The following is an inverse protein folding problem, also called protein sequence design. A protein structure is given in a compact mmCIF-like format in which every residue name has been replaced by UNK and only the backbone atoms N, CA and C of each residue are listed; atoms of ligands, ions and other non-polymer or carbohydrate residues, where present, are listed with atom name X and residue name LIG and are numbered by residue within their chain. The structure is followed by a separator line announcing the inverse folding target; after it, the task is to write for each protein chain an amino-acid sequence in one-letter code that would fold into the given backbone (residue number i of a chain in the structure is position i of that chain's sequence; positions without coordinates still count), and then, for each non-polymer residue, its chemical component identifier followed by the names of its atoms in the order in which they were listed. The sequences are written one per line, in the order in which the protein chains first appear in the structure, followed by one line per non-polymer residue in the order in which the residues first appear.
data_IF_664932972872
#
_entry.id   IF_664932972872
#
_cell.length_a   1.000
_cell.length_b   1.000
_cell.length_c   1.000
_cell.angle_alpha   90.00
_cell.angle_beta   90.00
_cell.angle_gamma   90.00
#
_symmetry.space_group_name_H-M   'P 1'
#
loop_
_entity.id
_entity.type
_entity.pdbx_description
1 polymer ?
#
# COMPACT_ATOMS: atom_id res chain seq x y z
N UNK A 1 -23.66 6.39 -19.77
CA UNK A 1 -22.41 7.06 -19.02
C UNK A 1 -21.86 5.25 -18.10
N UNK A 2 -22.61 4.74 -17.04
CA UNK A 2 -21.89 3.83 -16.51
C UNK A 2 -21.64 2.69 -16.97
N UNK A 3 -23.02 2.07 -18.12
CA UNK A 3 -22.60 1.15 -18.71
C UNK A 3 -21.35 1.05 -19.74
N UNK A 4 -21.14 2.40 -20.52
CA UNK A 4 -20.10 2.47 -21.11
C UNK A 4 -18.76 2.35 -20.29
N UNK A 5 -18.82 3.06 -19.07
CA UNK A 5 -17.46 2.67 -18.27
C UNK A 5 -17.33 1.13 -17.98
N UNK A 6 -18.02 0.58 -17.28
CA UNK A 6 -17.82 -0.53 -17.35
C UNK A 6 -17.45 -1.69 -18.21
N UNK A 7 -17.71 -1.47 -19.10
CA UNK A 7 -17.52 -1.76 -20.94
C UNK A 7 -16.19 -1.63 -21.35
N UNK A 8 -15.53 -0.49 -20.84
CA UNK A 8 -14.51 -0.03 -21.29
C UNK A 8 -13.38 -0.78 -20.93
N UNK A 9 -13.86 -0.81 -19.29
CA UNK A 9 -12.93 -1.55 -18.62
C UNK A 9 -12.89 -3.27 -18.52
N UNK A 10 -14.27 -3.42 -18.76
CA UNK A 10 -13.92 -5.21 -18.96
C UNK A 10 -13.20 -5.49 -20.64
N UNK A 11 -13.62 -5.09 -21.50
CA UNK A 11 -13.43 -5.51 -22.47
C UNK A 11 -11.79 -5.21 -22.74
N UNK A 12 -10.64 -4.94 -21.81
CA UNK A 12 -9.33 -4.95 -21.99
C UNK A 12 -9.13 -6.44 -21.79
N UNK A 13 -9.30 -6.60 -20.99
CA UNK A 13 -8.86 -8.51 -20.96
C UNK A 13 -9.89 -9.13 -20.77
N UNK A 14 -10.24 -10.56 -22.25
CA UNK A 14 -11.80 -11.17 -22.22
C UNK A 14 -10.88 -12.63 -22.29
N UNK A 15 -11.78 -13.41 -22.19
CA UNK A 15 -10.66 -15.16 -22.03
C UNK A 15 -12.40 -15.68 -22.57
N UNK A 16 -11.85 -16.68 -24.34
CA UNK A 16 -13.24 -17.54 -24.27
C UNK A 16 -12.52 -18.90 -24.07
N UNK A 17 -12.71 -19.68 -22.89
CA UNK A 17 -12.85 -20.77 -23.01
C UNK A 17 -13.52 -21.73 -22.97
N UNK A 18 -14.44 -21.59 -23.37
CA UNK A 18 -15.40 -22.79 -23.55
C UNK A 18 -16.38 -22.94 -22.92
N UNK A 19 -16.24 -23.01 -22.05
CA UNK A 19 -17.05 -22.97 -20.46
C UNK A 19 -17.69 -21.28 -19.75
N UNK A 20 -18.92 -21.37 -20.04
CA UNK A 20 -19.58 -20.21 -19.79
C UNK A 20 -19.65 -19.77 -18.66
N UNK A 21 -19.23 -20.84 -17.39
CA UNK A 21 -19.12 -20.67 -16.17
C UNK A 21 -17.73 -19.56 -15.68
N UNK A 22 -16.88 -19.80 -16.18
CA UNK A 22 -15.46 -19.52 -16.55
C UNK A 22 -15.58 -18.10 -16.71
N UNK A 23 -15.51 -18.16 -18.68
CA UNK A 23 -15.66 -17.08 -18.84
C UNK A 23 -15.89 -15.87 -18.23
N UNK A 24 -17.77 -15.93 -17.46
CA UNK A 24 -18.40 -14.93 -16.66
C UNK A 24 -17.28 -14.77 -15.54
N UNK A 25 -16.96 -15.55 -14.79
CA UNK A 25 -16.01 -15.73 -13.91
C UNK A 25 -14.80 -14.45 -13.89
N UNK A 26 -14.17 -14.86 -15.47
CA UNK A 26 -12.83 -13.89 -15.58
C UNK A 26 -13.71 -12.47 -16.13
N UNK A 27 -14.09 -12.80 -16.93
CA UNK A 27 -14.20 -11.19 -17.80
C UNK A 27 -15.30 -10.54 -16.89
N UNK A 28 -15.77 -10.77 -16.08
CA UNK A 28 -17.21 -9.95 -15.29
C UNK A 28 -16.17 -9.86 -13.77
N UNK A 29 -16.42 -10.86 -12.89
CA UNK A 29 -16.38 -10.73 -11.87
C UNK A 29 -15.20 -10.48 -10.76
N UNK A 30 -14.07 -11.26 -11.56
CA UNK A 30 -12.77 -10.85 -11.11
C UNK A 30 -12.41 -9.63 -11.71
N UNK A 31 -12.67 -8.90 -12.63
CA UNK A 31 -12.25 -7.27 -13.04
C UNK A 31 -12.97 -6.87 -11.89
N UNK A 32 -14.25 -6.70 -12.20
CA UNK A 32 -14.96 -6.17 -11.37
C UNK A 32 -14.51 -6.11 -9.63
N UNK A 33 -14.46 -7.11 -8.77
CA UNK A 33 -14.21 -7.32 -7.52
C UNK A 33 -12.48 -6.48 -7.37
N UNK A 34 -11.25 -6.84 -8.56
CA UNK A 34 -10.09 -6.52 -8.61
C UNK A 34 -10.35 -4.89 -8.38
N UNK A 35 -11.38 -4.28 -9.43
CA UNK A 35 -11.70 -2.81 -9.32
C UNK A 35 -12.28 -2.16 -8.08
N UNK A 36 -13.42 -2.65 -7.47
CA UNK A 36 -13.71 -2.30 -5.99
C UNK A 36 -12.76 -2.56 -5.20
N UNK A 37 -11.88 -3.72 -5.09
CA UNK A 37 -10.36 -3.70 -3.96
C UNK A 37 -9.49 -2.57 -4.51
N UNK A 38 -9.49 -2.03 -5.69
CA UNK A 38 -8.54 -1.25 -5.81
C UNK A 38 -9.14 0.42 -5.32
N UNK A 39 -10.03 0.83 -5.54
CA UNK A 39 -10.85 2.04 -4.86
C UNK A 39 -11.23 1.47 -3.20
N UNK A 40 -10.99 0.79 -2.88
CA UNK A 40 -11.37 0.64 -1.42
C UNK A 40 -10.42 0.46 -0.58
N UNK A 41 -9.30 -0.32 -1.17
CA UNK A 41 -8.08 -0.32 -0.13
C UNK A 41 -8.13 -0.42 1.14
N UNK A 42 -9.15 -1.57 1.29
CA UNK A 42 -9.18 -2.01 2.90
C UNK A 42 -10.27 -0.44 4.09
N UNK A 43 -10.54 0.21 3.07
CA UNK A 43 -11.25 1.13 3.27
C UNK A 43 -12.80 1.11 3.22
N UNK A 44 -13.38 -0.05 3.47
CA UNK A 44 -14.23 -0.75 2.82
C UNK A 44 -15.83 -0.19 3.37
N UNK A 45 -16.23 0.54 4.67
CA UNK A 45 -17.52 0.71 5.24
C UNK A 45 -16.78 1.34 6.43
N UNK A 46 -18.21 2.03 6.66
CA UNK A 46 -18.24 2.56 7.98
C UNK A 46 -18.55 1.70 8.99
N UNK A 47 -19.24 0.87 9.01
CA UNK A 47 -19.85 -0.47 10.02
C UNK A 47 -18.23 -1.14 10.11
N UNK A 48 -17.77 -1.51 9.00
CA UNK A 48 -16.56 -1.75 9.38
C UNK A 48 -15.59 -1.45 10.11
N UNK A 49 -15.11 -0.19 9.80
CA UNK A 49 -14.05 0.24 10.22
C UNK A 49 -13.96 1.87 10.80
N UNK A 50 -15.48 1.76 10.94
CA UNK A 50 -15.59 3.46 11.33
C UNK A 50 -15.10 4.73 10.23
N UNK A 51 -15.51 5.75 10.72
CA UNK A 51 -15.27 7.11 10.49
C UNK A 51 -13.87 7.36 10.27
N UNK A 52 -13.00 6.88 10.63
CA UNK A 52 -11.61 7.30 11.11
C UNK A 52 -10.86 6.47 10.04
N UNK A 53 -11.14 5.48 9.59
CA UNK A 53 -10.46 4.72 8.79
C UNK A 53 -10.09 4.97 7.40
N UNK A 54 -8.77 5.38 6.87
CA UNK A 54 -8.45 5.65 5.68
C UNK A 54 -8.08 4.50 4.43
N UNK A 55 -7.32 4.09 3.49
CA UNK A 55 -6.90 3.62 2.88
C UNK A 55 -5.41 3.32 3.50
N UNK A 56 -4.96 1.60 3.28
CA UNK A 56 -4.11 1.37 3.66
C UNK A 56 -2.88 1.33 2.75
N UNK A 57 -1.95 1.86 3.30
CA UNK A 57 -0.21 2.32 2.23
C UNK A 57 -0.42 1.30 1.62
N UNK A 58 -0.05 -0.14 2.50
CA UNK A 58 0.38 -1.74 1.83
C UNK A 58 -0.90 -2.34 1.12
N UNK A 59 -2.05 -2.06 1.35
CA UNK A 59 -3.37 -3.06 0.84
C UNK A 59 -3.43 -1.89 -1.13
N UNK A 60 -2.98 -0.49 -0.98
CA UNK A 60 -3.22 0.07 -1.81
C UNK A 60 -2.23 -0.37 -3.06
N UNK A 61 -0.91 -0.51 -2.76
CA UNK A 61 0.16 -1.16 -3.48
C UNK A 61 -0.19 -2.50 -4.18
N UNK A 62 -0.26 -3.08 -2.87
CA UNK A 62 -1.45 -4.82 -3.50
C UNK A 62 -2.24 -5.08 -4.37
N UNK A 63 -3.62 -3.75 -3.90
CA UNK A 63 -4.29 -3.66 -4.92
C UNK A 63 -4.08 -3.59 -6.48
N UNK A 64 -3.06 -2.50 -6.54
CA UNK A 64 -2.65 -2.00 -7.59
C UNK A 64 -1.77 -3.01 -8.56
N UNK A 65 -0.85 -4.06 -7.72
CA UNK A 65 0.10 -4.76 -8.69
C UNK A 65 -1.25 -5.80 -9.56
N UNK A 66 -1.93 -6.32 -8.49
CA UNK A 66 -2.99 -7.15 -9.25
C UNK A 66 -3.83 -6.74 -10.46
N UNK A 67 -3.46 -5.23 -10.59
CA UNK A 67 -4.67 -4.85 -11.66
C UNK A 67 -4.00 -3.68 -12.63
N UNK A 68 -2.66 -3.62 -12.49
CA UNK A 68 -2.08 -2.29 -13.24
C UNK A 68 -2.73 -2.43 -15.09
N UNK A 69 -2.58 -3.77 -15.30
CA UNK A 69 -2.86 -3.88 -16.54
C UNK A 69 -4.27 -3.00 -17.35
N UNK A 70 -5.07 -3.09 -16.09
CA UNK A 70 -6.56 -2.64 -16.24
C UNK A 70 -6.64 -0.83 -16.54
N UNK A 71 -5.96 -0.57 -15.40
CA UNK A 71 -6.02 0.48 -15.24
C UNK A 71 -4.44 1.45 -15.45
N UNK A 72 -3.58 1.69 -15.85
CA UNK A 72 -2.10 2.31 -15.83
C UNK A 72 -2.54 3.51 -15.42
N UNK A 73 -2.92 4.27 -15.51
CA UNK A 73 -3.22 5.58 -15.72
C UNK A 73 -4.03 5.92 -13.96
N UNK A 74 -4.18 5.30 -13.36
CA UNK A 74 -4.99 5.08 -12.24
C UNK A 74 -4.12 4.54 -11.46
N UNK A 75 -3.12 3.62 -11.83
CA UNK A 75 -1.97 3.25 -10.99
C UNK A 75 -1.18 4.27 -10.79
N UNK A 76 -0.62 4.54 -12.01
CA UNK A 76 0.27 5.66 -11.83
C UNK A 76 -0.23 6.95 -10.93
N UNK A 77 -1.47 7.31 -11.30
CA UNK A 77 -1.51 8.21 -9.64
C UNK A 77 -2.01 7.98 -8.81
N UNK A 78 -2.43 6.99 -7.93
CA UNK A 78 -1.90 6.18 -6.54
C UNK A 78 -0.35 5.77 -6.46
N UNK A 79 0.31 5.63 -7.00
CA UNK A 79 1.76 5.44 -6.79
C UNK A 79 2.08 6.97 -6.37
N UNK A 80 1.88 7.84 -7.02
CA UNK A 80 2.33 9.45 -6.48
C UNK A 80 1.63 10.02 -5.43
N UNK A 81 0.24 9.30 -5.05
CA UNK A 81 -0.58 9.56 -4.25
C UNK A 81 -0.13 8.96 -3.11
N UNK A 82 0.28 7.88 -3.42
CA UNK A 82 0.86 6.78 -1.91
C UNK A 82 2.48 7.62 -1.32
N UNK A 83 3.22 7.75 -2.15
CA UNK A 83 4.73 8.14 -2.08
C UNK A 83 4.17 9.53 -1.61
N UNK A 84 3.37 10.83 -1.93
CA UNK A 84 3.17 12.02 -1.13
C UNK A 84 3.04 12.19 0.45
N UNK A 85 2.49 10.31 1.01
CA UNK A 85 2.54 10.52 2.12
C UNK A 85 3.65 9.89 3.18
N UNK A 86 5.05 9.76 2.38
CA UNK A 86 6.13 8.97 2.83
C UNK A 86 6.80 9.76 3.23
N UNK A 87 7.36 9.51 4.36
CA UNK A 87 8.27 10.69 5.45
C UNK A 87 9.47 10.95 4.95
N UNK A 88 10.67 12.03 4.99
CA UNK A 88 11.90 12.13 4.78
C UNK A 88 12.55 10.97 5.42
N UNK A 89 12.35 10.47 6.47
CA UNK A 89 13.32 9.34 6.89
C UNK A 89 12.88 7.95 5.69
N UNK A 90 12.20 8.00 5.33
CA UNK A 90 11.59 6.82 4.19
C UNK A 90 10.28 5.88 4.79
N UNK A 91 10.21 6.27 6.24
CA UNK A 91 8.70 6.04 6.73
C UNK A 91 7.96 6.43 6.31
N UNK A 92 6.50 5.80 6.91
CA UNK A 92 5.18 6.34 6.15
C UNK A 92 3.99 5.75 7.07
N UNK A 93 2.77 6.39 6.80
CA UNK A 93 1.40 6.51 7.04
C UNK A 93 0.73 5.22 6.83
N UNK A 94 0.22 4.05 7.59
CA UNK A 94 0.14 2.95 7.26
C UNK A 94 -1.21 3.10 6.45
N UNK A 95 -1.79 5.02 7.06
CA UNK A 95 -3.27 4.91 6.10
C UNK A 95 -3.14 6.17 6.01
N UNK A 96 -3.56 6.42 4.30
CA UNK A 96 -4.36 7.62 4.14
C UNK A 96 -5.32 8.09 3.81
N UNK A 97 -5.66 9.53 3.57
CA UNK A 97 -7.72 9.61 3.54
C UNK A 97 -7.50 9.19 2.20
N UNK A 98 -8.82 9.09 1.28
CA UNK A 98 -9.32 8.78 0.20
C UNK A 98 -9.76 10.06 -0.71
N UNK A 99 -10.35 10.93 0.15
CA UNK A 99 -10.58 12.42 -0.45
C UNK A 99 -9.16 13.63 -0.79
N UNK A 100 -8.34 13.55 0.57
CA UNK A 100 -7.57 14.47 0.73
C UNK A 100 -6.56 13.70 0.42
N UNK A 101 -6.06 13.08 0.21
CA UNK A 101 -4.79 12.01 -0.16
C UNK A 101 -3.44 12.60 0.75
N UNK A 102 -3.94 12.75 2.36
CA UNK A 102 -3.09 13.38 3.45
C UNK A 102 -3.35 11.78 3.63
N UNK A 103 -1.90 11.45 4.61
CA UNK A 103 -1.76 10.46 5.71
C UNK A 103 -2.72 10.62 6.75
N UNK A 104 -3.10 9.89 7.36
CA UNK A 104 -3.82 9.53 8.69
C UNK A 104 -3.01 8.67 9.71
N UNK A 105 -2.76 9.87 10.77
CA UNK A 105 -1.71 8.87 12.10
C UNK A 105 -2.85 8.45 13.26
N UNK A 106 -4.02 8.39 12.89
CA UNK A 106 -5.19 7.82 13.73
C UNK A 106 -4.74 6.26 14.31
N UNK A 107 -4.23 5.54 13.43
CA UNK A 107 -3.49 3.81 13.36
C UNK A 107 -1.64 3.99 13.69
N UNK A 108 -1.75 5.15 13.41
CA UNK A 108 0.19 5.70 13.82
C UNK A 108 0.63 5.05 12.28
N UNK A 109 2.24 5.24 12.20
CA UNK A 109 2.81 4.52 11.53
C UNK A 109 4.02 3.36 12.01
N UNK A 110 5.28 3.54 11.54
CA UNK A 110 6.23 2.46 11.38
C UNK A 110 5.96 1.23 11.82
N UNK A 111 5.76 0.95 10.73
CA UNK A 111 5.56 -0.48 9.91
C UNK A 111 6.30 -0.55 9.02
N UNK A 112 7.36 -1.85 8.98
CA UNK A 112 8.55 -1.66 8.66
C UNK A 112 8.73 -2.61 7.11
N UNK A 113 7.35 -3.02 7.27
CA UNK A 113 7.20 -3.33 5.66
C UNK A 113 6.65 -2.68 4.57
N UNK A 114 5.59 -1.36 4.91
CA UNK A 114 5.44 -0.62 4.47
C UNK A 114 5.69 0.63 2.87
N UNK A 115 7.01 1.00 3.35
CA UNK A 115 7.77 1.19 2.60
C UNK A 115 8.37 0.63 1.33
N UNK A 116 8.29 -0.63 1.48
CA UNK A 116 8.90 -1.83 0.30
C UNK A 116 7.59 -1.76 -0.11
N UNK A 117 6.69 -1.90 -0.19
CA UNK A 117 5.22 -1.75 -0.69
C UNK A 117 5.43 -0.89 -1.91
N UNK A 118 5.80 0.32 -1.70
CA UNK A 118 5.97 1.90 -2.85
C UNK A 118 7.27 1.16 -3.91
N UNK A 119 7.85 0.08 -3.31
CA UNK A 119 9.36 -0.43 -4.63
C UNK A 119 8.29 -1.27 -4.99
N UNK A 120 7.81 -2.17 -4.75
CA UNK A 120 6.91 -3.79 -5.39
C UNK A 120 5.52 -2.64 -6.38
N UNK A 121 4.73 -1.71 -5.90
CA UNK A 121 4.16 -1.39 -6.65
C UNK A 121 4.12 -0.43 -7.85
N UNK A 122 5.60 0.48 -7.39
CA UNK A 122 6.23 1.32 -8.87
C UNK A 122 6.95 0.09 -9.71
N UNK A 123 7.52 -0.99 -9.10
CA UNK A 123 8.48 -2.10 -9.97
C UNK A 123 7.40 -2.91 -10.89
N UNK A 124 5.99 -3.07 -10.37
CA UNK A 124 4.67 -3.73 -10.99
C UNK A 124 4.31 -2.93 -12.64
N UNK A 125 3.75 -1.80 -11.75
CA UNK A 125 3.39 -0.55 -12.96
C UNK A 125 4.63 -0.59 -13.91
N UNK A 126 5.93 -0.32 -13.89
CA UNK A 126 6.95 -0.27 -15.00
C UNK A 126 6.96 -1.79 -15.91
N UNK A 127 7.34 -2.71 -14.90
CA UNK A 127 6.66 -4.27 -15.96
C UNK A 127 6.09 -4.07 -16.56
N UNK A 128 4.55 -3.50 -16.19
CA UNK A 128 3.92 -3.78 -17.11
C UNK A 128 3.09 -3.03 -18.04
N UNK A 129 4.00 -1.15 -17.72
CA UNK A 129 3.24 -0.01 -18.87
C UNK A 129 4.41 0.41 -20.10
N UNK A 130 6.50 -0.50 -19.17
CA UNK A 130 7.49 0.57 -19.70
C UNK A 130 7.83 1.92 -19.92
N UNK A 131 6.75 2.44 -18.49
CA UNK A 131 6.89 4.06 -18.35
C UNK A 131 7.91 4.21 -17.15
N UNK A 132 9.11 4.12 -17.64
CA UNK A 132 10.13 4.63 -16.54
C UNK A 132 9.95 6.44 -16.29
N UNK A 133 9.21 7.15 -17.18
CA UNK A 133 9.30 8.73 -16.48
C UNK A 133 8.41 8.80 -15.68
N UNK A 134 7.20 7.80 -15.19
CA UNK A 134 7.15 7.95 -13.47
C UNK A 134 8.22 8.09 -12.53
N UNK A 135 9.52 7.34 -12.66
CA UNK A 135 10.56 7.78 -11.59
C UNK A 135 11.24 9.24 -11.79
N UNK A 136 10.94 9.81 -12.30
CA UNK A 136 11.16 11.19 -12.58
C UNK A 136 10.41 12.55 -12.09
N UNK A 137 9.03 11.94 -11.86
CA UNK A 137 7.96 12.35 -10.99
C UNK A 137 8.26 13.34 -10.07
N UNK A 138 8.17 14.36 -9.48
CA UNK A 138 8.55 15.25 -8.33
C UNK A 138 7.24 15.38 -7.44
N UNK A 139 7.60 14.16 -5.96
CA UNK A 139 6.71 14.38 -4.90
C UNK A 139 6.98 14.28 -3.88
N UNK A 140 6.28 15.49 -2.85
CA UNK A 140 6.44 15.95 -1.57
C UNK A 140 7.00 14.44 -0.48
N UNK A 141 7.24 14.82 -0.10
CA UNK A 141 7.14 14.05 1.56
C UNK A 141 6.29 14.82 2.58
N UNK A 142 5.22 13.83 3.21
CA UNK A 142 4.36 14.16 4.07
C UNK A 142 3.22 15.23 3.29
N UNK A 143 2.69 15.04 2.52
CA UNK A 143 2.26 16.23 1.84
C UNK A 143 2.25 17.51 1.87
N UNK A 144 3.85 17.78 2.34
CA UNK A 144 4.18 19.29 1.99
C UNK A 144 4.77 19.59 0.99
N UNK A 145 4.38 20.79 0.76
CA UNK A 145 4.68 21.60 -0.27
C UNK A 145 6.25 22.30 -0.49
N UNK A 146 7.04 22.12 -1.51
CA UNK A 146 8.39 22.70 -1.32
C UNK A 146 9.42 21.44 -0.59
N UNK A 147 9.03 20.06 -1.03
CA UNK A 147 9.95 19.22 -0.11
C UNK A 147 9.93 18.51 -1.16
N UNK A 148 9.49 18.43 -2.46
CA UNK A 148 9.54 17.54 -3.88
C UNK A 148 10.84 17.03 -4.19
N UNK A 149 10.95 15.77 -3.90
CA UNK A 149 12.26 15.24 -4.98
C UNK A 149 11.61 13.83 -5.65
N UNK A 150 12.15 13.55 -6.49
CA UNK A 150 12.17 12.73 -7.81
C UNK A 150 11.23 11.39 -6.86
N UNK A 151 10.82 10.53 -7.40
CA UNK A 151 9.89 9.49 -7.16
C UNK A 151 10.69 8.37 -6.97
N UNK A 152 12.07 8.34 -7.80
CA UNK A 152 13.12 7.31 -7.26
C UNK A 152 14.19 7.57 -6.40
N UNK A 153 13.92 9.24 -5.81
CA UNK A 153 14.60 9.24 -4.65
C UNK A 153 13.58 8.41 -3.11
N UNK A 154 12.29 8.48 -3.50
CA UNK A 154 11.53 8.06 -2.68
C UNK A 154 11.48 6.73 -2.37
N UNK A 155 11.78 5.65 -3.63
CA UNK A 155 12.03 4.22 -3.75
C UNK A 155 13.55 3.95 -3.06
N UNK A 156 14.43 4.79 -3.16
CA UNK A 156 16.12 4.51 -2.36
C UNK A 156 15.59 4.80 -0.71
N UNK A 157 14.75 5.92 -0.51
CA UNK A 157 14.89 6.23 0.83
C UNK A 157 14.43 5.18 1.58
N UNK A 158 12.73 4.38 0.79
CA UNK A 158 12.50 3.37 1.32
C UNK A 158 13.53 2.23 1.60
N UNK A 159 13.87 1.90 0.28
CA UNK A 159 15.26 0.82 0.74
C UNK A 159 15.66 1.01 2.21
N UNK A 160 16.77 2.80 2.24
CA UNK A 160 17.55 2.93 2.70
C UNK A 160 17.07 2.86 4.77
N UNK A 161 15.58 3.27 5.03
CA UNK A 161 14.73 3.30 5.93
C UNK A 161 14.70 1.67 6.39
N UNK A 162 14.76 0.71 6.11
CA UNK A 162 14.76 -0.58 6.12
C UNK A 162 16.13 -1.11 6.53
N UNK A 163 17.43 -1.21 5.49
CA UNK A 163 18.53 -1.25 5.73
C UNK A 163 19.39 -0.70 7.10
N UNK A 164 18.08 0.98 7.30
CA UNK A 164 19.22 1.26 8.29
C UNK A 164 18.71 1.23 9.90
N UNK A 165 17.19 0.13 9.65
CA UNK A 165 16.63 -0.62 10.64
C UNK A 165 16.89 -2.22 10.59
N UNK A 166 18.36 -2.45 10.84
CA UNK A 166 18.04 -4.09 10.93
C UNK A 166 19.13 -4.47 12.13
N UNK A 167 18.36 -5.59 12.27
CA UNK A 167 18.52 -6.26 13.97
C UNK A 167 20.54 -6.85 14.19
N UNK A 168 20.77 -7.26 15.44
CA UNK A 168 22.07 -8.18 15.50
C UNK A 168 22.63 -8.54 14.20
N UNK A 169 21.59 -9.87 13.63
CA UNK A 169 21.65 -10.66 12.55
C UNK A 169 21.60 -10.21 10.96
N UNK A 170 21.91 -8.82 11.06
CA UNK A 170 21.87 -8.04 10.06
C UNK A 170 20.02 -8.51 9.10
N UNK A 171 19.46 -8.72 9.46
CA UNK A 171 17.64 -9.02 9.46
C UNK A 171 17.05 -7.84 9.42
N UNK A 172 15.98 -7.07 8.67
CA UNK A 172 14.82 -6.52 9.03
C UNK A 172 14.19 -6.36 10.60
N UNK A 173 14.15 -5.68 11.40
CA UNK A 173 13.16 -5.45 12.22
C UNK A 173 11.91 -5.84 12.25
N UNK A 174 10.98 -6.27 12.72
CA UNK A 174 9.90 -6.36 12.47
C UNK A 174 9.42 -4.89 12.61
N UNK A 175 9.91 -4.19 13.47
CA UNK A 175 8.76 -2.74 14.04
C UNK A 175 7.59 -2.90 14.60
N UNK A 176 6.59 -2.24 14.00
CA UNK A 176 5.10 -2.77 14.50
C UNK A 176 4.41 -3.63 13.90
N UNK A 177 3.69 -4.43 14.14
CA UNK A 177 3.45 -5.38 13.33
C UNK A 177 2.00 -5.50 13.40
N UNK A 178 1.71 -6.21 12.19
CA UNK A 178 0.54 -5.98 11.68
C UNK A 178 -0.27 -7.35 10.99
N UNK A 179 -0.28 -7.93 10.51
CA UNK A 179 -0.83 -9.14 10.07
C UNK A 179 -0.33 -10.56 10.84
N UNK A 180 1.24 -10.26 11.78
CA UNK A 180 1.68 -11.00 12.14
C UNK A 180 0.98 -11.74 13.62
N UNK A 181 -0.42 -10.55 13.64
CA UNK A 181 -1.21 -10.86 15.34
C UNK A 181 -0.51 -11.16 16.07
N UNK A 182 0.37 -10.73 16.14
CA UNK A 182 1.59 -9.80 17.28
C UNK A 182 2.40 -11.37 17.65
N UNK A 183 2.22 -12.73 17.27
CA UNK A 183 2.87 -13.97 16.91
C UNK A 183 4.30 -13.26 17.91
N UNK A 184 5.05 -12.50 17.25
CA UNK A 184 6.23 -12.25 18.12
C UNK A 184 6.25 -11.10 18.91
N UNK A 185 4.99 -10.48 19.68
CA UNK A 185 4.82 -9.44 20.15
C UNK A 185 4.26 -9.26 21.55
N UNK A 186 3.58 -10.02 21.62
CA UNK A 186 2.87 -10.21 22.87
C UNK A 186 4.06 -10.69 23.86
N UNK A 187 5.13 -11.76 23.83
CA UNK A 187 5.90 -12.26 24.46
C UNK A 187 6.88 -10.95 25.28
N UNK A 188 6.87 -9.53 25.01
CA UNK A 188 7.47 -8.12 25.30
C UNK A 188 7.00 -7.21 25.96
N UNK A 189 5.62 -7.76 25.83
CA UNK A 189 4.31 -6.66 26.79
C UNK A 189 4.00 -7.85 28.03
N UNK A 190 3.98 -6.45 28.87
CA UNK A 190 3.08 -7.26 30.23
C UNK A 190 1.71 -6.47 30.62
N UNK A 191 1.07 -5.78 29.84
CA UNK A 191 -0.38 -5.91 29.19
C UNK A 191 -0.92 -6.82 28.06
N UNK A 192 -1.96 -7.35 28.98
CA UNK A 192 -2.80 -8.23 28.09
C UNK A 192 -3.69 -7.20 27.21
N UNK A 193 -4.01 -6.30 27.20
CA UNK A 193 -4.58 -4.97 26.21
C UNK A 193 -3.82 -4.36 25.05
N UNK A 194 -2.42 -4.52 25.45
CA UNK A 194 -1.63 -4.92 23.99
C UNK A 194 -1.40 -6.16 23.10
N UNK A 195 -2.20 -5.83 21.83
CA UNK A 195 -2.46 -7.38 21.15
C UNK A 195 -1.56 -6.95 20.29
N UNK A 196 -1.71 -7.12 18.94
CA UNK A 196 -1.37 -6.88 17.86
C UNK A 196 -0.31 -5.48 17.78
N UNK A 197 -0.19 -4.50 18.58
CA UNK A 197 0.32 -3.21 18.95
C UNK A 197 0.83 -2.79 19.66
N UNK A 198 1.94 -3.93 19.74
CA UNK A 198 2.48 -4.09 21.24
C UNK A 198 3.78 -4.02 21.32
N UNK A 199 4.28 -3.89 20.15
CA UNK A 199 5.74 -3.36 19.43
C UNK A 199 5.55 -2.06 20.07
N UNK A 200 5.00 -0.87 20.27
CA UNK A 200 5.05 0.52 20.80
C UNK A 200 5.26 0.78 21.89
N UNK A 201 5.85 -0.07 22.71
CA UNK A 201 6.31 -0.16 23.92
C UNK A 201 7.29 1.15 24.23
N UNK A 202 6.38 2.46 24.49
CA UNK A 202 7.03 3.69 24.27
C UNK A 202 7.72 4.07 22.63
N UNK A 203 6.95 3.76 21.80
CA UNK A 203 7.31 4.34 20.42
C UNK A 203 8.51 2.88 19.60
N UNK A 204 8.93 2.39 20.03
CA UNK A 204 10.15 1.74 19.96
C UNK A 204 10.09 0.70 18.89
N UNK A 205 9.10 0.17 18.79
CA UNK A 205 8.40 -1.44 18.12
C UNK A 205 9.03 -2.12 18.35
N UNK A 206 8.88 -3.68 18.02
CA UNK A 206 9.59 -4.68 17.85
C UNK A 206 11.28 -4.99 17.47
N UNK A 207 11.95 -5.59 18.70
CA UNK A 207 13.34 -5.67 18.13
C UNK A 207 13.87 -6.84 17.67
N UNK A 208 12.60 -7.96 17.74
CA UNK A 208 12.64 -8.97 16.82
C UNK A 208 13.16 -9.02 15.23
N UNK A 209 13.91 -9.66 14.93
CA UNK A 209 14.11 -9.36 13.37
C UNK A 209 13.23 -10.60 12.36
N UNK A 210 12.35 -10.46 11.42
CA UNK A 210 11.86 -11.05 10.58
C UNK A 210 12.75 -11.88 9.74
#
# INVERSE_FOLDING_TARGET
ELNKYWDNLLNIFTVKSGNDKLDRMVNIWNQYQCMITFCMSRSASFFESGIGRGMGFRDSNQDLVGFVHQIPTRARQRIIDIASTQFPDGGCYHQYQPLTKRGNNDIGGGFNDDPCWLIFGTVAYIKETGDFSILAEQVPFDNQPGTEVSLFEHLKISMNHVINNLGPHKLPLIGRADWNDCLNLNCFSWDPNESFQTTENKGEGSKAES
#
